data_IF_271343393990
#
_entry.id   IF_271343393990
#
_cell.length_a   1.000
_cell.length_b   1.000
_cell.length_c   1.000
_cell.angle_alpha   90.00
_cell.angle_beta   90.00
_cell.angle_gamma   90.00
#
_symmetry.space_group_name_H-M   'P 1'
#
loop_
_entity.id
_entity.type
_entity.pdbx_description
1 polymer ?
#
# COMPACT_ATOMS: atom_id res chain seq x y z
N UNK A 1 17.39 -6.65 33.80
CA UNK A 1 18.87 -6.08 32.68
C UNK A 1 18.06 -4.78 32.38
N UNK A 2 18.13 -3.45 33.02
CA UNK A 2 17.80 -1.92 32.34
C UNK A 2 18.78 -1.77 31.33
N UNK A 3 17.97 -1.81 30.32
CA UNK A 3 18.64 -1.12 29.26
C UNK A 3 18.70 0.44 29.11
N UNK A 4 19.53 0.67 28.65
CA UNK A 4 20.04 2.80 28.82
C UNK A 4 19.16 2.95 27.42
N UNK A 5 18.20 4.26 27.45
CA UNK A 5 17.68 4.87 26.34
C UNK A 5 19.15 5.35 25.39
N UNK A 6 18.98 4.65 24.12
CA UNK A 6 19.81 4.81 23.25
C UNK A 6 19.93 6.29 22.63
N UNK A 7 18.80 7.06 23.22
CA UNK A 7 18.85 8.66 23.00
C UNK A 7 20.10 9.01 23.28
N UNK A 8 20.17 8.63 25.31
CA UNK A 8 21.68 9.23 25.63
C UNK A 8 22.70 9.02 25.07
N UNK A 9 23.08 7.70 24.12
CA UNK A 9 24.31 6.94 23.31
C UNK A 9 24.64 7.63 22.15
N UNK A 10 23.59 8.39 21.26
CA UNK A 10 24.31 9.01 20.01
C UNK A 10 24.74 10.43 20.14
N UNK A 11 25.85 10.30 19.07
CA UNK A 11 26.67 11.75 19.54
C UNK A 11 25.61 12.45 17.76
N UNK A 12 26.43 14.13 18.13
CA UNK A 12 25.26 14.91 16.67
C UNK A 12 25.53 14.25 15.34
N UNK A 13 26.79 13.96 15.21
CA UNK A 13 27.07 13.31 13.65
C UNK A 13 26.29 11.96 13.62
N UNK A 14 25.64 10.77 14.64
CA UNK A 14 25.26 9.96 14.65
C UNK A 14 23.56 10.39 14.72
N UNK A 15 23.78 11.46 14.95
CA UNK A 15 21.91 11.73 15.28
C UNK A 15 21.30 12.34 13.52
N UNK A 16 22.45 12.74 13.24
CA UNK A 16 22.21 13.74 11.39
C UNK A 16 21.87 12.80 10.90
N UNK A 17 22.58 11.25 10.73
CA UNK A 17 22.68 10.30 10.20
C UNK A 17 21.42 9.17 10.30
N UNK A 18 21.06 9.08 11.58
CA UNK A 18 19.57 8.73 11.99
C UNK A 18 18.56 9.27 10.87
N UNK A 19 17.94 10.72 11.46
CA UNK A 19 17.82 11.93 11.09
C UNK A 19 17.53 12.01 9.31
N UNK A 20 18.51 11.65 8.82
CA UNK A 20 18.46 11.22 6.97
C UNK A 20 18.02 9.90 6.61
N UNK A 21 18.07 8.89 7.50
CA UNK A 21 17.56 7.68 7.28
C UNK A 21 16.34 7.64 7.77
N UNK A 22 15.94 8.40 8.47
CA UNK A 22 14.35 8.95 8.71
C UNK A 22 13.78 9.00 7.93
N UNK A 23 14.13 10.37 7.29
CA UNK A 23 13.84 11.00 6.45
C UNK A 23 13.37 10.21 5.23
N UNK A 24 14.42 9.27 4.71
CA UNK A 24 14.20 8.62 3.00
C UNK A 24 13.25 7.56 3.75
N UNK A 25 13.20 6.75 4.90
CA UNK A 25 12.36 5.96 5.21
C UNK A 25 10.71 6.59 4.97
N UNK A 26 10.40 7.82 6.18
CA UNK A 26 9.28 8.32 5.30
C UNK A 26 8.65 8.61 4.08
N UNK A 27 9.55 9.31 3.47
CA UNK A 27 9.59 9.37 1.67
C UNK A 27 9.15 7.59 0.90
N UNK A 28 9.93 6.51 1.43
CA UNK A 28 9.39 5.22 1.17
C UNK A 28 8.34 4.88 1.36
N UNK A 29 7.44 4.99 2.87
CA UNK A 29 6.12 4.91 3.08
C UNK A 29 5.22 5.63 2.55
N UNK A 30 5.55 7.11 1.98
CA UNK A 30 4.69 7.77 1.37
C UNK A 30 4.51 7.18 -0.12
N UNK A 31 5.49 6.60 -1.17
CA UNK A 31 5.45 6.51 -2.03
C UNK A 31 4.98 4.13 -2.25
N UNK A 32 5.45 3.53 -0.87
CA UNK A 32 4.74 2.24 -0.98
C UNK A 32 3.97 2.34 -0.29
N UNK A 33 3.06 2.29 -0.84
CA UNK A 33 1.82 1.96 -0.20
C UNK A 33 1.00 0.42 -0.40
N UNK A 34 1.72 -0.15 -1.56
CA UNK A 34 1.34 -1.73 -2.16
C UNK A 34 2.72 -2.35 -1.99
N UNK A 35 2.70 -3.67 -2.09
CA UNK A 35 3.81 -4.54 -2.29
C UNK A 35 4.50 -3.70 -3.79
N UNK A 36 3.88 -3.88 -4.76
CA UNK A 36 4.27 -3.34 -6.33
C UNK A 36 4.82 -2.03 -6.17
N UNK A 37 4.79 -0.85 -5.22
CA UNK A 37 4.72 0.62 -5.06
C UNK A 37 6.47 0.16 -4.71
N UNK A 38 6.15 -0.72 -3.55
CA UNK A 38 7.47 -0.77 -2.25
C UNK A 38 8.44 -0.88 -3.40
N UNK A 39 8.46 -2.55 -4.22
CA UNK A 39 9.04 -3.41 -4.82
C UNK A 39 9.24 -1.73 -6.14
N UNK A 40 8.41 -0.94 -6.65
CA UNK A 40 8.91 -0.17 -7.54
C UNK A 40 10.28 1.21 -6.66
N UNK A 41 10.03 1.76 -5.41
CA UNK A 41 10.93 2.06 -5.14
C UNK A 41 12.08 1.29 -4.66
N UNK A 42 12.30 0.43 -4.08
CA UNK A 42 13.43 -0.32 -4.04
C UNK A 42 13.68 -1.05 -5.30
N UNK A 43 13.64 -0.95 -6.27
CA UNK A 43 14.62 -1.08 -7.39
C UNK A 43 14.85 0.60 -8.06
N UNK A 44 14.36 1.83 -7.77
CA UNK A 44 14.94 2.62 -8.26
C UNK A 44 15.64 3.22 -7.26
N UNK A 45 15.87 3.04 -5.77
CA UNK A 45 16.92 3.07 -4.72
C UNK A 45 18.23 2.23 -5.27
N UNK A 46 18.11 1.01 -5.59
CA UNK A 46 18.84 -0.21 -5.95
C UNK A 46 19.46 0.76 -7.09
N UNK A 47 19.24 0.50 -8.04
CA UNK A 47 19.45 1.24 -9.52
C UNK A 47 20.67 2.30 -9.23
N UNK A 48 20.19 3.42 -9.07
CA UNK A 48 20.91 4.64 -8.15
C UNK A 48 22.29 3.94 -7.36
N UNK A 49 22.38 3.12 -6.49
CA UNK A 49 23.07 2.53 -5.95
C UNK A 49 24.43 1.33 -6.83
N UNK A 50 23.95 1.27 -7.84
CA UNK A 50 24.83 0.92 -9.31
C UNK A 50 24.45 -0.80 -8.90
N UNK A 51 23.36 -1.22 -9.26
CA UNK A 51 22.96 -2.74 -9.33
C UNK A 51 21.79 -2.74 -9.91
N UNK A 52 21.87 -3.86 -10.83
CA UNK A 52 21.45 -4.13 -12.41
C UNK A 52 20.42 -5.15 -12.27
N UNK A 53 19.31 -5.08 -12.84
CA UNK A 53 18.55 -6.32 -13.65
C UNK A 53 19.43 -7.61 -13.79
N UNK A 54 19.20 -8.85 -13.01
CA UNK A 54 19.25 -9.95 -13.52
C UNK A 54 19.03 -10.39 -14.31
N UNK A 55 17.93 -10.34 -14.62
CA UNK A 55 17.16 -10.63 -16.25
C UNK A 55 17.70 -9.46 -16.92
N UNK A 56 18.01 -8.52 -17.19
CA UNK A 56 18.64 -7.49 -18.31
C UNK A 56 20.00 -8.18 -18.77
N UNK A 57 20.80 -8.57 -17.57
CA UNK A 57 22.44 -8.77 -17.51
C UNK A 57 22.39 -10.52 -18.65
N UNK A 58 21.44 -11.45 -17.47
CA UNK A 58 20.84 -12.94 -18.55
C UNK A 58 20.35 -12.50 -20.25
N UNK A 59 19.34 -11.83 -20.26
CA UNK A 59 19.54 -11.30 -22.11
C UNK A 59 20.14 -10.89 -22.67
N UNK A 60 21.69 -10.77 -21.66
CA UNK A 60 22.39 -10.15 -22.86
C UNK A 60 23.91 -10.90 -23.12
N UNK A 61 23.58 -12.18 -22.84
CA UNK A 61 24.52 -13.22 -22.02
C UNK A 61 25.51 -13.17 -21.10
N UNK A 62 25.25 -11.98 -20.31
CA UNK A 62 26.45 -11.51 -19.29
C UNK A 62 26.61 -12.36 -18.30
N UNK A 63 27.54 -12.41 -18.01
CA UNK A 63 28.39 -13.67 -16.63
C UNK A 63 28.32 -12.74 -15.53
N UNK A 64 28.24 -13.19 -14.61
CA UNK A 64 27.74 -12.65 -12.70
C UNK A 64 29.49 -12.67 -12.56
N UNK A 65 29.49 -12.04 -11.79
CA UNK A 65 31.27 -11.95 -11.29
C UNK A 65 31.13 -11.70 -9.72
N UNK A 66 32.38 -11.80 -9.40
CA UNK A 66 32.51 -10.76 -7.57
C UNK A 66 32.61 -9.82 -7.70
N UNK A 67 31.96 -8.93 -7.14
CA UNK A 67 31.71 -7.49 -6.76
C UNK A 67 30.70 -7.32 -7.12
N UNK A 68 29.88 -7.95 -7.96
CA UNK A 68 28.86 -7.76 -9.09
C UNK A 68 27.64 -7.44 -8.04
N UNK A 69 26.42 -6.12 -8.59
CA UNK A 69 25.40 -5.54 -7.66
C UNK A 69 24.36 -6.62 -8.54
N UNK A 70 23.70 -6.87 -8.25
CA UNK A 70 22.06 -7.16 -8.97
C UNK A 70 21.22 -7.75 -8.14
N UNK A 71 20.00 -7.43 -9.22
CA UNK A 71 18.36 -7.35 -8.32
C UNK A 71 17.69 -8.35 -9.69
N UNK A 72 16.65 -8.76 -9.13
CA UNK A 72 15.74 -10.09 -9.59
C UNK A 72 14.50 -9.65 -8.75
N UNK A 73 13.45 -9.23 -9.54
CA UNK A 73 12.14 -9.09 -9.40
C UNK A 73 11.17 -10.29 -9.94
N UNK A 74 10.30 -10.84 -8.85
CA UNK A 74 8.98 -11.42 -9.00
C UNK A 74 7.77 -11.21 -9.07
N UNK A 75 7.08 -11.19 -10.18
CA UNK A 75 5.53 -10.68 -11.11
C UNK A 75 5.74 -9.04 -9.90
N UNK A 76 6.50 -8.25 -9.60
CA UNK A 76 6.36 -6.88 -9.32
C UNK A 76 6.01 -6.95 -7.83
N UNK A 77 6.05 -8.06 -6.84
CA UNK A 77 5.59 -7.84 -6.02
C UNK A 77 6.54 -8.77 -4.87
N UNK A 78 7.89 -8.92 -5.49
CA UNK A 78 9.09 -9.27 -4.68
C UNK A 78 10.24 -9.13 -5.01
N UNK A 79 11.33 -8.70 -4.62
CA UNK A 79 12.44 -8.30 -4.59
C UNK A 79 13.67 -8.87 -4.21
N UNK A 80 14.89 -9.26 -4.79
CA UNK A 80 15.94 -9.78 -4.21
C UNK A 80 17.11 -9.30 -4.61
N UNK A 81 18.07 -8.37 -3.73
CA UNK A 81 19.10 -8.07 -4.27
C UNK A 81 20.37 -8.24 -3.75
N UNK A 82 21.35 -8.83 -4.73
CA UNK A 82 22.67 -9.73 -4.43
C UNK A 82 24.15 -8.80 -4.60
N UNK A 83 24.56 -9.00 -3.55
CA UNK A 83 25.92 -8.35 -4.19
C UNK A 83 26.71 -9.54 -3.52
N UNK A 84 27.78 -9.84 -4.86
CA UNK A 84 28.32 -10.92 -4.71
C UNK A 84 29.98 -10.86 -4.09
N UNK A 85 29.38 -12.04 -3.44
CA UNK A 85 31.23 -11.73 -2.62
C UNK A 85 32.53 -12.61 -3.60
N UNK A 86 33.42 -12.39 -3.12
CA UNK A 86 34.25 -12.93 -3.57
C UNK A 86 35.08 -14.36 -3.22
N UNK A 87 34.34 -14.74 -2.18
CA UNK A 87 34.65 -15.82 -1.60
C UNK A 87 33.69 -16.78 -2.20
N UNK A 88 33.76 -18.17 -2.32
CA UNK A 88 32.91 -19.75 -3.09
C UNK A 88 31.50 -19.14 -2.19
N UNK A 89 30.40 -19.57 -3.02
CA UNK A 89 29.18 -19.94 -2.39
C UNK A 89 29.06 -21.12 -0.83
N UNK A 90 29.84 -21.88 -1.59
CA UNK A 90 29.79 -23.28 -0.52
C UNK A 90 30.63 -21.82 0.85
N UNK A 91 31.67 -21.47 0.55
CA UNK A 91 31.55 -20.51 2.36
C UNK A 91 30.56 -20.20 2.69
N UNK A 92 29.32 -19.66 2.45
CA UNK A 92 28.17 -19.55 2.93
C UNK A 92 27.91 -17.86 2.41
N UNK A 93 26.65 -17.78 3.19
CA UNK A 93 26.07 -16.04 2.71
C UNK A 93 25.40 -15.72 4.15
N UNK A 94 25.55 -14.26 3.64
CA UNK A 94 24.53 -13.51 4.66
C UNK A 94 23.15 -12.81 4.24
N UNK A 95 22.17 -13.29 4.94
CA UNK A 95 20.79 -13.12 4.33
C UNK A 95 20.19 -11.92 5.47
N UNK A 96 19.74 -10.94 4.46
CA UNK A 96 18.22 -9.82 5.18
C UNK A 96 17.28 -10.61 4.87
N UNK A 97 16.11 -10.48 5.50
CA UNK A 97 14.81 -10.77 5.09
C UNK A 97 13.96 -10.02 5.33
N UNK A 98 13.38 -9.46 4.89
CA UNK A 98 11.86 -8.72 5.60
C UNK A 98 10.62 -9.06 4.53
N UNK A 99 8.90 -9.12 4.96
CA UNK A 99 8.20 -8.88 4.11
C UNK A 99 8.08 -7.36 4.09
N UNK A 100 6.99 -7.06 3.00
CA UNK A 100 6.62 -5.41 2.25
C UNK A 100 5.12 -5.28 1.94
N UNK A 101 4.37 -6.93 2.17
CA UNK A 101 3.09 -6.64 2.55
C UNK A 101 2.70 -5.94 3.99
N UNK A 102 1.28 -5.57 3.94
CA UNK A 102 1.11 -4.68 5.06
C UNK A 102 -0.59 -5.24 5.28
N UNK A 103 -1.10 -4.87 6.27
CA UNK A 103 -3.04 -5.36 6.30
C UNK A 103 -3.86 -4.59 5.85
N UNK A 104 -4.32 -4.49 4.90
CA UNK A 104 -5.41 -3.84 4.19
C UNK A 104 -6.81 -4.75 3.86
N UNK A 105 -7.30 -3.95 2.83
CA UNK A 105 -8.85 -4.05 2.16
C UNK A 105 -8.40 -4.25 0.88
N UNK A 106 -8.38 -5.46 0.43
CA UNK A 106 -8.60 -6.14 -1.29
C UNK A 106 -10.59 -5.59 -1.69
N UNK A 107 -9.62 -5.24 -2.95
CA UNK A 107 -11.40 -4.67 -3.34
C UNK A 107 -11.73 -6.05 -4.14
N UNK A 108 -12.61 -6.34 -4.03
CA UNK A 108 -13.79 -7.90 -4.81
C UNK A 108 -13.38 -8.30 -6.03
N UNK A 109 -13.78 -8.73 -6.80
CA UNK A 109 -13.84 -9.01 -8.76
C UNK A 109 -15.13 -8.61 -9.09
N UNK A 110 -16.16 -8.53 -8.20
CA UNK A 110 -17.40 -7.23 -8.51
C UNK A 110 -18.08 -6.76 -7.61
N UNK A 111 -17.07 -5.32 -7.23
CA UNK A 111 -17.19 -4.70 -5.77
C UNK A 111 -18.40 -3.69 -6.55
N UNK A 112 -18.70 -3.71 -7.00
CA UNK A 112 -19.56 -2.35 -7.29
C UNK A 112 -21.19 -2.79 -7.27
N UNK A 113 -21.67 -2.05 -6.09
CA UNK A 113 -23.45 -2.07 -5.76
C UNK A 113 -23.75 -0.96 -5.39
N UNK A 114 -25.16 -0.35 -5.47
CA UNK A 114 -25.34 0.50 -5.25
C UNK A 114 -26.87 0.46 -4.30
N UNK A 115 -26.89 0.71 -2.88
CA UNK A 115 -27.66 0.71 -1.65
C UNK A 115 -28.22 2.04 -1.24
N UNK A 116 -29.85 2.40 -1.33
CA UNK A 116 -30.45 3.37 -0.70
C UNK A 116 -29.18 5.26 -1.33
N UNK A 117 -29.30 4.92 -2.58
CA UNK A 117 -28.79 6.16 -3.19
C UNK A 117 -27.50 6.22 -2.83
N UNK A 118 -26.38 5.54 -2.12
CA UNK A 118 -25.33 5.33 -2.13
C UNK A 118 -23.98 4.32 -3.14
N UNK A 119 -23.15 3.82 -3.22
CA UNK A 119 -22.41 3.71 -4.05
C UNK A 119 -21.47 2.91 -3.35
N UNK A 120 -21.16 1.48 -3.24
CA UNK A 120 -19.94 0.72 -1.91
C UNK A 120 -19.13 0.36 -3.12
N UNK A 121 -17.86 0.02 -2.92
CA UNK A 121 -17.03 -1.24 -3.09
C UNK A 121 -17.03 -2.10 -2.13
N UNK A 122 -17.40 -3.01 -2.06
CA UNK A 122 -16.93 -4.85 -1.45
C UNK A 122 -15.82 -5.01 -1.30
N UNK A 123 -15.26 -5.47 0.08
CA UNK A 123 -14.20 -5.57 0.16
C UNK A 123 -13.52 -6.60 1.10
N UNK A 124 -12.61 -7.28 0.97
CA UNK A 124 -12.36 -8.46 1.91
C UNK A 124 -11.15 -8.16 2.65
N UNK A 125 -11.02 -8.36 4.11
CA UNK A 125 -9.48 -8.26 4.62
C UNK A 125 -8.59 -9.14 4.35
N UNK A 126 -7.49 -7.94 4.02
CA UNK A 126 -6.19 -9.02 4.16
C UNK A 126 -5.20 -8.64 5.69
N UNK A 127 -4.50 -10.10 5.85
CA UNK A 127 -3.73 -10.18 7.57
C UNK A 127 -4.59 -9.64 8.27
N UNK A 128 -3.85 -9.39 9.16
CA UNK A 128 -4.13 -9.19 10.94
C UNK A 128 -4.72 -7.40 11.38
N UNK A 129 -6.20 -7.73 10.93
CA UNK A 129 -7.13 -6.27 10.87
C UNK A 129 -8.01 -6.55 12.25
N UNK A 130 -7.46 -4.99 13.06
CA UNK A 130 -8.73 -4.68 13.99
C UNK A 130 -9.39 -4.03 13.30
N UNK A 131 -10.23 -4.63 12.78
CA UNK A 131 -12.18 -3.94 11.92
C UNK A 131 -12.35 -2.68 12.25
N UNK A 132 -12.28 -2.64 13.94
CA UNK A 132 -13.10 -1.13 14.52
C UNK A 132 -12.30 0.08 14.11
N UNK A 133 -10.50 -0.25 13.63
CA UNK A 133 -9.56 0.99 13.94
C UNK A 133 -9.66 0.98 12.23
N UNK A 134 -10.86 0.76 11.13
CA UNK A 134 -10.80 0.86 9.97
C UNK A 134 -11.91 1.54 9.42
N UNK A 135 -13.02 1.74 10.30
CA UNK A 135 -14.26 2.38 10.00
C UNK A 135 -13.67 4.20 10.51
N UNK A 136 -14.67 5.11 10.17
CA UNK A 136 -14.07 6.54 9.94
C UNK A 136 -12.67 7.30 9.80
N UNK A 137 -11.85 6.40 9.11
CA UNK A 137 -10.48 6.39 8.62
C UNK A 137 -10.75 6.91 7.04
N UNK A 138 -9.59 8.23 7.04
CA UNK A 138 -9.64 8.58 5.62
C UNK A 138 -8.79 7.40 4.84
N UNK A 139 -9.78 7.11 3.49
CA UNK A 139 -8.81 5.96 3.16
C UNK A 139 -8.37 6.56 1.53
N UNK A 140 -7.62 5.81 1.27
CA UNK A 140 -6.81 5.64 -0.23
C UNK A 140 -7.30 4.42 -1.11
N UNK A 141 -7.22 4.63 -2.57
CA UNK A 141 -7.42 3.07 -3.21
C UNK A 141 -5.68 3.03 -4.36
N UNK A 142 -5.08 1.93 -4.26
CA UNK A 142 -3.87 1.89 -5.01
C UNK A 142 -4.14 0.57 -5.74
N UNK A 143 -3.58 0.18 -6.92
CA UNK A 143 -3.10 -0.75 -7.47
C UNK A 143 -3.19 -0.51 -8.88
N UNK A 144 -3.33 -1.99 -9.93
CA UNK A 144 -3.69 -1.83 -10.96
C UNK A 144 -4.73 -2.80 -11.72
N UNK A 145 -5.17 -2.49 -12.94
CA UNK A 145 -5.75 -3.28 -13.30
C UNK A 145 -5.47 -3.20 -14.70
N UNK A 146 -5.29 -4.73 -14.89
CA UNK A 146 -5.27 -5.34 -16.08
C UNK A 146 -6.17 -5.59 -17.16
N UNK A 147 -5.99 -4.45 -18.47
CA UNK A 147 -7.58 -4.46 -19.06
C UNK A 147 -7.46 -5.46 -20.63
N UNK A 148 -8.55 -5.97 -21.13
CA UNK A 148 -8.87 -6.77 -22.25
C UNK A 148 -7.13 -6.76 -23.23
N UNK A 149 -7.21 -5.63 -23.28
CA UNK A 149 -5.96 -5.65 -24.80
C UNK A 149 -4.64 -5.52 -24.30
N UNK A 150 -4.47 -6.10 -23.09
CA UNK A 150 -2.85 -6.08 -22.33
C UNK A 150 -2.36 -5.02 -21.91
N UNK A 151 -3.39 -3.58 -21.56
CA UNK A 151 -2.39 -2.82 -21.08
C UNK A 151 -2.98 -2.64 -19.77
N UNK A 152 -2.00 -2.20 -18.92
CA UNK A 152 -1.93 -2.24 -17.52
C UNK A 152 -2.15 -0.81 -17.05
N UNK A 153 -3.17 -0.60 -16.63
CA UNK A 153 -3.71 0.91 -15.62
C UNK A 153 -3.06 0.99 -14.47
N UNK A 154 -2.03 1.56 -13.63
CA UNK A 154 -2.28 1.98 -12.12
C UNK A 154 -2.88 3.19 -11.84
N UNK A 155 -3.73 2.83 -10.87
CA UNK A 155 -4.77 3.72 -9.66
C UNK A 155 -4.34 4.23 -8.66
N UNK A 156 -4.40 5.68 -8.04
CA UNK A 156 -3.74 6.24 -7.15
C UNK A 156 -4.87 7.03 -7.05
N UNK A 157 -5.68 7.02 -5.43
CA UNK A 157 -6.62 7.57 -5.41
C UNK A 157 -6.63 8.10 -3.39
N UNK A 158 -6.63 9.18 -3.19
CA UNK A 158 -7.01 9.89 -2.00
C UNK A 158 -5.67 10.10 -1.24
N UNK A 159 -4.37 10.05 -2.33
CA UNK A 159 -3.54 10.48 -1.23
C UNK A 159 -2.72 12.36 -1.67
N UNK A 160 -3.04 12.60 -3.20
CA UNK A 160 -2.84 13.61 -2.92
C UNK A 160 -4.06 15.10 -2.45
N UNK A 161 -3.89 16.17 -2.03
CA UNK A 161 -4.55 17.25 -1.37
C UNK A 161 -5.83 17.47 -1.81
N UNK A 162 -5.54 17.15 -3.32
CA UNK A 162 -6.86 17.69 -4.51
C UNK A 162 -7.77 16.29 -4.54
N UNK A 163 -7.41 14.93 -4.17
CA UNK A 163 -7.92 13.88 -4.50
C UNK A 163 -8.99 13.71 -3.41
N UNK A 164 -10.42 13.06 -3.91
CA UNK A 164 -10.99 12.97 -2.77
C UNK A 164 -10.85 11.47 -1.97
N UNK A 165 -10.98 11.28 -0.47
CA UNK A 165 -10.67 10.27 0.26
C UNK A 165 -11.95 9.40 0.31
N UNK A 166 -11.93 7.97 0.76
CA UNK A 166 -12.56 7.37 0.76
C UNK A 166 -13.13 6.67 2.15
N UNK A 167 -13.93 6.04 2.57
CA UNK A 167 -14.57 6.14 4.15
C UNK A 167 -15.29 4.92 3.97
N UNK A 168 -15.40 3.80 5.36
CA UNK A 168 -15.89 3.06 5.71
C UNK A 168 -16.73 4.01 6.65
N UNK A 169 -18.25 3.65 6.78
CA UNK A 169 -18.96 4.21 7.52
C UNK A 169 -19.08 3.72 9.01
N UNK A 170 -19.61 4.70 9.85
CA UNK A 170 -19.79 4.00 10.94
C UNK A 170 -21.06 4.42 11.73
N UNK A 171 -21.62 3.93 12.90
CA UNK A 171 -22.84 4.31 13.12
C UNK A 171 -22.82 5.54 14.14
N UNK A 172 -23.45 6.52 13.90
CA UNK A 172 -23.00 7.50 15.18
C UNK A 172 -23.77 7.31 16.62
N UNK A 173 -23.34 7.62 17.36
CA UNK A 173 -23.42 7.17 19.06
C UNK A 173 -24.89 7.43 19.12
N UNK A 174 -25.89 7.76 18.93
CA UNK A 174 -27.18 7.61 19.24
C UNK A 174 -28.21 6.36 18.34
N UNK A 175 -26.98 6.03 17.34
CA UNK A 175 -27.52 4.85 17.20
C UNK A 175 -26.67 3.73 17.22
N UNK A 176 -25.69 3.96 17.88
CA UNK A 176 -24.90 2.43 18.32
C UNK A 176 -24.98 1.39 19.44
N UNK A 177 -26.30 1.80 20.31
CA UNK A 177 -26.70 1.37 21.54
C UNK A 177 -26.07 -0.45 21.69
N UNK A 178 -26.84 -0.85 20.94
CA UNK A 178 -26.42 -2.25 20.35
C UNK A 178 -25.39 -2.79 19.68
N UNK A 179 -24.37 -2.20 19.26
CA UNK A 179 -22.83 -2.21 18.43
C UNK A 179 -22.28 -1.75 19.90
N UNK A 180 -22.47 -1.08 20.62
CA UNK A 180 -21.40 -1.32 21.36
C UNK A 180 -21.86 -1.75 23.03
N UNK A 181 -22.86 -2.60 22.85
CA UNK A 181 -22.29 -4.04 24.10
C UNK A 181 -21.88 -5.28 23.41
N UNK A 182 -21.42 -4.96 21.97
CA UNK A 182 -20.79 -5.81 21.46
C UNK A 182 -19.18 -6.09 22.00
N UNK A 183 -18.59 -7.29 22.05
CA UNK A 183 -17.04 -6.96 22.13
C UNK A 183 -16.29 -6.63 21.61
N UNK A 184 -15.14 -6.22 21.20
CA UNK A 184 -14.34 -5.29 20.29
C UNK A 184 -14.19 -5.94 19.03
N UNK A 185 -13.92 -7.33 18.86
CA UNK A 185 -13.43 -8.31 17.88
C UNK A 185 -15.34 -8.19 17.35
N UNK A 186 -16.44 -8.19 17.54
CA UNK A 186 -17.49 -8.50 17.01
C UNK A 186 -18.14 -6.43 16.40
N UNK A 187 -17.28 -6.00 17.21
CA UNK A 187 -18.48 -4.78 17.03
C UNK A 187 -18.53 -3.89 15.68
N UNK A 188 -17.17 -4.55 15.03
CA UNK A 188 -17.21 -4.66 13.47
C UNK A 188 -17.40 -5.72 12.62
N UNK A 189 -17.75 -6.29 11.74
CA UNK A 189 -17.70 -7.12 11.15
C UNK A 189 -17.22 -7.22 9.77
N UNK A 190 -16.56 -8.13 9.60
CA UNK A 190 -15.07 -8.03 8.77
C UNK A 190 -15.25 -7.99 7.59
N UNK A 191 -16.91 -8.10 6.70
CA UNK A 191 -17.46 -8.47 5.76
C UNK A 191 -18.43 -7.36 5.05
N UNK A 192 -18.12 -6.53 6.22
CA UNK A 192 -19.18 -5.13 5.96
C UNK A 192 -18.47 -4.17 6.12
N UNK A 193 -16.81 -3.87 5.95
CA UNK A 193 -15.78 -3.02 5.62
C UNK A 193 -16.43 -2.65 3.90
N UNK A 194 -17.16 -2.12 3.53
CA UNK A 194 -17.62 -1.45 2.59
C UNK A 194 -16.97 -0.16 1.89
N UNK A 195 -16.47 0.24 1.11
CA UNK A 195 -15.94 1.68 0.90
C UNK A 195 -17.12 1.94 0.39
N UNK A 196 -17.58 3.13 1.26
CA UNK A 196 -18.59 3.92 0.52
C UNK A 196 -17.76 5.20 -0.57
N UNK A 197 -17.96 5.48 -1.55
CA UNK A 197 -17.40 6.10 -2.58
C UNK A 197 -18.23 6.79 -3.96
N UNK A 198 -19.38 6.73 -3.20
CA UNK A 198 -20.28 7.83 -3.93
C UNK A 198 -21.73 7.71 -3.85
N UNK A 199 -22.26 9.02 -4.25
CA UNK A 199 -24.02 9.59 -3.38
C UNK A 199 -24.63 10.10 -4.82
N UNK A 200 -23.47 10.88 -5.47
CA UNK A 200 -24.49 11.14 -6.68
C UNK A 200 -24.63 10.67 -7.79
N UNK A 201 -26.12 11.02 -8.16
CA UNK A 201 -26.76 10.52 -8.97
C UNK A 201 -26.30 10.75 -10.46
N UNK A 202 -26.41 10.55 -11.82
CA UNK A 202 -26.29 10.78 -12.93
C UNK A 202 -27.41 11.54 -13.52
N UNK A 203 -27.35 12.51 -13.92
CA UNK A 203 -28.86 12.83 -14.32
C UNK A 203 -29.08 12.43 -15.69
N UNK A 204 -30.19 12.71 -16.13
CA UNK A 204 -31.16 12.08 -17.82
C UNK A 204 -30.79 10.85 -18.18
N UNK A 205 -31.25 9.94 -16.86
CA UNK A 205 -30.63 8.49 -17.20
C UNK A 205 -32.57 8.22 -17.89
N UNK A 206 -32.41 6.65 -18.57
CA UNK A 206 -33.44 6.29 -18.78
C UNK A 206 -34.37 5.42 -17.64
N UNK A 207 -35.33 5.65 -17.97
CA UNK A 207 -36.17 5.23 -16.55
C UNK A 207 -35.77 3.44 -15.84
N UNK A 208 -35.74 2.58 -16.75
CA UNK A 208 -34.55 1.48 -16.49
C UNK A 208 -33.44 1.31 -15.95
N UNK A 209 -33.11 2.19 -16.18
CA UNK A 209 -31.06 2.61 -15.48
C UNK A 209 -31.51 3.78 -13.98
N UNK A 210 -32.29 4.39 -13.71
CA UNK A 210 -32.69 4.84 -12.80
C UNK A 210 -32.01 4.64 -11.20
N UNK A 211 -32.05 3.37 -10.88
CA UNK A 211 -32.09 2.68 -10.38
C UNK A 211 -30.63 2.63 -9.76
N UNK A 212 -29.41 2.47 -10.63
CA UNK A 212 -28.13 2.33 -10.73
C UNK A 212 -27.11 3.70 -11.30
N UNK A 213 -28.20 4.82 -10.56
CA UNK A 213 -27.84 6.23 -11.49
C UNK A 213 -26.24 6.73 -10.67
N UNK A 214 -26.43 5.82 -9.18
CA UNK A 214 -25.19 6.37 -8.62
C UNK A 214 -24.03 6.25 -8.86
N UNK A 215 -23.99 4.66 -8.81
CA UNK A 215 -23.47 3.88 -9.67
C UNK A 215 -22.62 4.21 -10.93
N UNK A 216 -23.48 4.22 -11.94
CA UNK A 216 -23.30 4.79 -13.39
C UNK A 216 -22.63 6.20 -13.40
N UNK A 217 -23.03 6.67 -12.32
CA UNK A 217 -21.98 8.22 -12.24
C UNK A 217 -20.05 7.74 -11.76
N UNK A 218 -20.35 7.04 -10.68
CA UNK A 218 -19.58 6.94 -10.55
C UNK A 218 -18.40 5.84 -11.64
N UNK A 219 -19.31 4.90 -12.26
CA UNK A 219 -18.50 4.25 -13.58
C UNK A 219 -17.86 5.03 -14.71
N UNK A 220 -18.78 6.67 -14.82
CA UNK A 220 -18.28 7.18 -15.50
C UNK A 220 -17.00 8.28 -14.89
N UNK A 221 -16.73 8.60 -14.07
CA UNK A 221 -15.63 8.90 -13.23
C UNK A 221 -14.49 8.60 -13.41
N UNK A 222 -14.42 7.01 -13.25
CA UNK A 222 -13.75 5.97 -13.66
C UNK A 222 -13.11 5.58 -15.36
N UNK A 223 -14.30 5.75 -15.56
CA UNK A 223 -13.48 5.34 -17.20
C UNK A 223 -13.14 7.11 -17.45
N UNK A 224 -13.46 8.27 -17.40
CA UNK A 224 -13.21 9.04 -17.95
C UNK A 224 -11.45 9.54 -17.15
N UNK A 225 -11.53 9.46 -15.62
CA UNK A 225 -9.94 9.45 -15.45
C UNK A 225 -9.06 8.13 -15.79
N UNK A 226 -9.11 6.47 -15.51
CA UNK A 226 -8.79 5.84 -15.93
C UNK A 226 -8.61 4.76 -17.22
N UNK A 227 -9.89 5.27 -17.65
CA UNK A 227 -10.39 4.39 -18.60
C UNK A 227 -10.78 2.92 -17.89
N UNK A 228 -11.53 3.04 -17.26
CA UNK A 228 -12.02 1.52 -16.32
C UNK A 228 -13.21 1.45 -16.60
N UNK A 229 -13.97 0.40 -17.32
CA UNK A 229 -15.11 -0.09 -17.22
C UNK A 229 -15.21 -1.51 -16.22
N UNK A 230 -16.90 -1.71 -15.76
CA UNK A 230 -17.02 -2.35 -14.56
C UNK A 230 -16.47 -3.90 -14.77
N UNK A 231 -16.31 -4.12 -15.92
CA UNK A 231 -15.80 -5.63 -16.52
C UNK A 231 -13.94 -5.51 -15.94
N UNK A 232 -13.59 -4.57 -15.93
CA UNK A 232 -11.94 -4.47 -15.63
C UNK A 232 -11.49 -4.81 -13.98
N UNK A 233 -13.09 -4.61 -13.20
CA UNK A 233 -12.33 -5.05 -12.00
C UNK A 233 -12.60 -6.59 -11.76
N UNK A 234 -12.40 -7.66 -12.75
CA UNK A 234 -12.53 -8.78 -12.79
C UNK A 234 -10.99 -8.91 -12.93
N UNK A 235 -9.96 -8.12 -13.68
CA UNK A 235 -8.47 -8.50 -13.77
C UNK A 235 -8.26 -7.26 -12.90
N UNK A 236 -8.91 -6.47 -12.33
CA UNK A 236 -8.12 -6.01 -11.01
C UNK A 236 -7.27 -6.32 -9.86
N UNK A 237 -6.32 -5.77 -9.59
CA UNK A 237 -6.03 -5.75 -8.19
C UNK A 237 -5.61 -4.44 -7.29
N UNK A 238 -6.58 -3.77 -6.66
CA UNK A 238 -6.92 -2.65 -5.97
C UNK A 238 -6.78 -3.10 -4.17
N UNK A 239 -6.23 -2.39 -3.48
CA UNK A 239 -6.29 -2.13 -2.26
C UNK A 239 -6.60 -0.83 -2.05
N UNK A 240 -7.03 -1.15 -0.49
CA UNK A 240 -7.42 0.02 0.20
C UNK A 240 -6.86 -0.02 1.47
N UNK A 241 -6.29 1.41 1.66
CA UNK A 241 -5.26 1.44 2.56
C UNK A 241 -5.19 3.20 3.39
N UNK A 242 -4.49 2.98 4.54
CA UNK A 242 -5.28 4.60 5.18
C UNK A 242 -4.24 5.16 4.42
N UNK A 243 -5.20 6.45 4.04
CA UNK A 243 -4.72 7.53 3.29
C UNK A 243 -3.93 8.70 3.71
N UNK A 244 -2.64 9.47 3.38
CA UNK A 244 -2.40 10.23 4.08
C UNK A 244 -0.51 9.73 4.27
N UNK A 245 0.10 10.70 4.34
CA UNK A 245 1.88 10.99 4.47
C UNK A 245 2.15 10.18 5.49
N UNK A 246 3.80 9.95 6.05
CA UNK A 246 4.00 9.46 7.21
C UNK A 246 4.65 10.89 8.02
N UNK A 247 4.36 11.17 8.71
CA UNK A 247 4.76 12.06 9.48
C UNK A 247 5.52 11.97 10.78
N UNK A 248 6.38 12.55 11.55
CA UNK A 248 6.99 12.72 13.05
C UNK A 248 5.73 12.66 13.61
N UNK A 249 6.09 11.95 15.23
CA UNK A 249 5.28 11.82 16.20
C UNK A 249 5.39 11.92 17.45
N UNK A 250 5.30 12.15 18.19
CA UNK A 250 5.80 12.90 19.72
C UNK A 250 5.85 14.79 19.62
N UNK A 251 6.02 15.40 20.64
CA UNK A 251 5.92 16.45 20.85
C UNK A 251 7.76 17.12 20.14
N UNK A 252 8.73 15.97 20.37
CA UNK A 252 10.02 16.15 20.04
C UNK A 252 10.76 15.13 18.70
N UNK A 253 9.59 14.90 18.41
CA UNK A 253 9.50 14.13 17.22
C UNK A 253 10.32 13.05 16.80
N UNK A 254 10.38 12.21 18.16
CA UNK A 254 11.45 11.07 18.75
C UNK A 254 10.59 9.40 17.64
N UNK A 255 9.27 9.62 16.88
CA UNK A 255 9.10 8.40 16.49
C UNK A 255 8.47 9.08 15.18
N UNK A 256 7.97 8.00 14.42
CA UNK A 256 7.17 7.99 12.81
C UNK A 256 6.08 7.43 12.96
N UNK A 257 5.00 8.01 12.51
CA UNK A 257 3.61 7.77 12.57
C UNK A 257 3.55 7.43 10.43
N UNK A 258 2.95 6.34 10.46
CA UNK A 258 2.36 6.07 9.39
C UNK A 258 1.86 4.61 9.18
N UNK A 259 1.15 4.60 7.82
CA UNK A 259 0.76 3.11 7.45
C UNK A 259 1.76 2.28 7.03
N UNK A 260 2.09 0.96 6.86
CA UNK A 260 2.63 -0.07 6.64
C UNK A 260 4.33 -0.68 7.56
N UNK A 261 4.28 0.07 8.68
CA UNK A 261 5.42 0.09 9.59
C UNK A 261 5.37 -1.41 9.90
N UNK A 262 5.07 -2.23 10.05
CA UNK A 262 4.74 -3.57 9.90
C UNK A 262 4.86 -4.35 8.47
N UNK A 263 5.56 -4.48 7.80
CA UNK A 263 7.14 -4.76 8.30
C UNK A 263 7.95 -4.28 7.16
N UNK A 264 7.50 -2.86 7.09
CA UNK A 264 8.30 -1.94 6.08
C UNK A 264 9.64 -1.70 7.13
N UNK A 265 9.48 -1.64 8.27
CA UNK A 265 10.53 -0.71 9.36
C UNK A 265 11.94 -1.83 8.50
N UNK A 266 11.79 -2.93 8.49
CA UNK A 266 12.57 -3.93 8.94
C UNK A 266 12.57 -4.10 6.90
N UNK A 267 12.40 -4.34 6.45
CA UNK A 267 12.71 -3.98 5.09
C UNK A 267 13.41 -2.88 3.92
N UNK A 268 12.99 -1.93 4.86
CA UNK A 268 13.86 -0.41 4.34
C UNK A 268 15.05 -0.30 5.04
N UNK A 269 14.72 -0.88 6.41
CA UNK A 269 16.28 -0.44 7.48
C UNK A 269 17.35 -1.88 6.87
N UNK A 270 17.17 -3.15 6.20
CA UNK A 270 17.70 -4.42 5.43
C UNK A 270 17.98 -3.60 4.15
N UNK A 271 17.03 -2.74 3.31
CA UNK A 271 17.33 -2.29 1.76
C UNK A 271 18.56 -1.39 2.23
N UNK A 272 18.31 -0.39 3.33
CA UNK A 272 19.50 0.84 3.82
C UNK A 272 20.95 0.19 3.96
N UNK A 273 21.02 -1.43 4.56
CA UNK A 273 22.15 -2.12 5.08
C UNK A 273 22.91 -2.51 3.73
N UNK A 274 22.10 -2.76 2.74
CA UNK A 274 22.74 -3.38 1.34
C UNK A 274 23.16 -2.52 0.59
N UNK A 275 22.40 -1.17 0.33
CA UNK A 275 22.73 0.12 -0.35
C UNK A 275 24.00 0.23 -0.25
#
# INVERSE_FOLDING_TARGET
>A
MERRNAWLSYKEAEEAEMEKLAKAYREFLDKGKTERECVAEIVKEAEAAGYESLESKIKKGEKIKAGDKVYAVGMKKIIALFHVGYEELSGGMSILCAHIDSPRLDVKQNPLYEDTDLVYLDTHYYGGVKKYQWVTLPLAMHGVVAKKDGSVVEVSIGEDEEDPVLYITDLLIHLSGKQLQKKAAEVIEGEKLDILIGSRPLADLPDDKKKDAVKQNVLNILNEKYGIEEEDFLSAELEIVPAGKARDCGLDRSMIAAYGQDDRVCAYTSLAAML
#
